data_IF_288199552353
#
_entry.id   IF_288199552353
#
_cell.length_a   1.000
_cell.length_b   1.000
_cell.length_c   1.000
_cell.angle_alpha   90.00
_cell.angle_beta   90.00
_cell.angle_gamma   90.00
#
_symmetry.space_group_name_H-M   'P 1'
#
loop_
_entity.id
_entity.type
_entity.pdbx_description
1 polymer ?
#
# COMPACT_ATOMS: atom_id res chain seq x y z
N UNK A 1 -17.17 42.15 -10.77
CA UNK A 1 -16.42 43.11 -9.24
C UNK A 1 -15.53 42.45 -9.08
N UNK A 2 -14.98 42.48 -7.98
CA UNK A 2 -13.72 41.10 -7.51
C UNK A 2 -13.88 41.32 -6.16
N UNK A 3 -13.82 40.37 -5.56
CA UNK A 3 -13.57 40.22 -3.57
C UNK A 3 -12.17 39.84 -3.43
N UNK A 4 -11.30 40.24 -2.80
CA UNK A 4 -10.24 39.62 -2.59
C UNK A 4 -10.00 39.24 -0.89
N UNK A 5 -9.79 38.08 -0.61
CA UNK A 5 -9.69 37.80 1.06
C UNK A 5 -7.93 37.63 1.14
N UNK A 6 -7.28 38.40 2.23
CA UNK A 6 -5.89 38.46 2.33
C UNK A 6 -5.47 38.31 3.71
N UNK A 7 -4.89 37.20 4.16
CA UNK A 7 -4.73 36.58 5.59
C UNK A 7 -5.63 36.30 6.40
N UNK A 8 -6.53 36.11 5.94
CA UNK A 8 -7.73 35.91 6.87
C UNK A 8 -8.97 34.19 6.50
N UNK A 9 -8.95 33.90 8.10
CA UNK A 9 -9.90 32.67 8.12
C UNK A 9 -11.50 33.01 7.57
N UNK A 10 -12.23 32.48 6.84
CA UNK A 10 -13.34 32.88 6.47
C UNK A 10 -14.63 31.49 6.58
N UNK A 11 -15.05 31.27 7.18
CA UNK A 11 -16.03 30.31 7.19
C UNK A 11 -17.55 30.59 6.52
N UNK A 12 -17.88 30.16 5.78
CA UNK A 12 -19.32 30.82 4.78
C UNK A 12 -19.14 30.15 3.02
N UNK A 13 -20.08 29.45 3.03
CA UNK A 13 -20.05 29.53 1.14
C UNK A 13 -20.45 30.96 0.37
N UNK A 14 -19.92 30.55 -0.62
CA UNK A 14 -19.84 32.06 -1.33
C UNK A 14 -20.41 32.01 -2.60
N UNK A 15 -21.90 32.66 -2.48
CA UNK A 15 -22.89 32.99 -3.68
C UNK A 15 -22.45 34.07 -4.71
N UNK A 16 -22.09 33.40 -5.70
CA UNK A 16 -21.70 34.70 -6.73
C UNK A 16 -22.00 34.92 -7.66
N UNK A 17 -22.22 36.14 -8.61
CA UNK A 17 -22.74 36.07 -10.37
C UNK A 17 -21.49 35.50 -10.87
N UNK A 18 -21.86 34.86 -12.37
CA UNK A 18 -20.51 34.69 -12.98
C UNK A 18 -20.40 36.23 -13.78
N UNK A 19 -18.81 36.25 -14.34
CA UNK A 19 -18.04 37.32 -14.41
C UNK A 19 -17.47 37.94 -13.75
N UNK A 20 -17.78 37.53 -12.17
CA UNK A 20 -17.32 38.14 -11.02
C UNK A 20 -15.94 37.28 -10.61
N UNK A 21 -14.99 37.58 -9.80
CA UNK A 21 -13.84 36.84 -9.41
C UNK A 21 -13.97 36.78 -7.59
N UNK A 22 -13.00 35.80 -7.32
CA UNK A 22 -13.00 35.40 -5.72
C UNK A 22 -11.87 35.90 -6.20
N UNK A 23 -10.55 36.07 -4.94
CA UNK A 23 -8.84 36.24 -4.84
C UNK A 23 -8.61 35.57 -3.59
N UNK A 24 -8.46 34.54 -3.49
CA UNK A 24 -7.51 34.10 -1.85
C UNK A 24 -6.23 34.28 -2.28
N UNK A 25 -5.56 35.13 -1.32
CA UNK A 25 -4.17 35.52 -1.13
C UNK A 25 -3.51 35.57 0.40
N UNK A 26 -2.50 35.64 0.31
CA UNK A 26 -1.49 35.22 1.57
C UNK A 26 -2.15 34.27 2.18
N UNK A 27 -2.11 34.04 3.51
CA UNK A 27 -2.62 33.00 3.96
C UNK A 27 -3.85 32.30 4.40
N UNK A 28 -4.87 32.94 3.35
CA UNK A 28 -6.53 32.72 3.40
C UNK A 28 -6.55 31.53 3.78
N UNK A 29 -7.68 31.04 4.57
CA UNK A 29 -8.26 29.82 4.40
C UNK A 29 -10.02 30.13 4.20
N UNK A 30 -10.49 29.70 3.60
CA UNK A 30 -11.75 29.52 3.01
C UNK A 30 -12.26 27.95 3.42
N UNK A 31 -13.36 28.13 4.19
CA UNK A 31 -14.12 27.24 4.71
C UNK A 31 -15.97 27.04 4.19
N UNK A 32 -16.02 26.36 2.93
CA UNK A 32 -17.40 26.73 2.62
C UNK A 32 -17.44 26.60 0.89
N UNK A 33 -18.62 26.14 0.17
CA UNK A 33 -18.47 25.81 -1.21
C UNK A 33 -18.36 27.67 -1.59
N UNK A 34 -18.18 27.27 -3.13
CA UNK A 34 -18.60 28.36 -4.23
C UNK A 34 -19.37 28.14 -5.29
N UNK A 35 -19.85 29.17 -5.25
CA UNK A 35 -21.07 28.90 -6.99
C UNK A 35 -21.60 30.17 -7.34
N UNK A 36 -21.34 30.57 -8.72
CA UNK A 36 -20.14 30.27 -9.14
C UNK A 36 -19.38 31.60 -9.11
N UNK A 37 -17.89 31.99 -9.52
CA UNK A 37 -17.24 32.52 -9.73
C UNK A 37 -16.30 32.45 -10.54
N UNK A 38 -14.89 33.09 -10.80
CA UNK A 38 -13.66 32.90 -11.10
C UNK A 38 -13.13 32.87 -9.83
N UNK A 39 -11.86 32.18 -9.43
CA UNK A 39 -11.39 31.85 -8.78
C UNK A 39 -9.74 31.87 -8.69
N UNK A 40 -9.07 32.71 -7.91
CA UNK A 40 -7.68 32.59 -8.05
C UNK A 40 -6.86 32.54 -6.56
N UNK A 41 -6.31 31.41 -6.66
CA UNK A 41 -5.86 30.63 -5.60
C UNK A 41 -4.51 31.17 -5.26
N UNK A 42 -3.70 31.78 -4.28
CA UNK A 42 -2.65 31.89 -4.52
C UNK A 42 -1.32 30.61 -3.50
N UNK A 43 -0.44 31.04 -3.55
CA UNK A 43 0.25 29.41 -3.32
C UNK A 43 0.11 29.34 -1.42
N UNK A 44 0.33 30.33 -0.61
CA UNK A 44 -0.41 30.12 0.97
C UNK A 44 -1.89 30.09 1.11
N UNK A 45 -2.77 30.05 -0.18
CA UNK A 45 -4.04 30.04 0.16
C UNK A 45 -4.28 28.75 0.42
N UNK A 46 -5.76 28.88 1.21
CA UNK A 46 -6.54 26.91 1.32
C UNK A 46 -8.24 27.19 1.11
N UNK A 47 -8.67 26.24 0.15
CA UNK A 47 -9.71 26.67 0.18
C UNK A 47 -10.22 24.55 0.53
N UNK A 48 -11.08 24.51 1.47
CA UNK A 48 -11.88 23.95 2.23
C UNK A 48 -13.36 23.44 1.63
N UNK A 49 -13.37 22.81 0.96
CA UNK A 49 -14.36 22.16 0.00
C UNK A 49 -15.34 21.29 1.13
N UNK A 50 -16.57 21.52 1.91
CA UNK A 50 -17.02 20.72 2.99
C UNK A 50 -18.16 19.71 1.95
N UNK A 51 -18.53 18.44 2.34
CA UNK A 51 -19.01 17.20 1.62
C UNK A 51 -20.94 17.86 2.12
N UNK A 52 -21.00 18.85 3.34
CA UNK A 52 -22.31 19.09 3.65
C UNK A 52 -22.29 20.50 3.04
N UNK A 53 -21.90 21.24 2.21
CA UNK A 53 -22.23 22.72 1.73
C UNK A 53 -23.73 22.91 1.32
N UNK A 54 -24.16 24.03 1.49
CA UNK A 54 -25.35 24.30 0.79
C UNK A 54 -25.53 24.85 -0.45
N UNK A 55 -24.32 24.91 -1.45
CA UNK A 55 -24.05 25.44 -2.44
C UNK A 55 -22.96 23.90 -3.12
N UNK A 56 -23.55 23.94 -4.85
CA UNK A 56 -22.49 23.09 -5.19
C UNK A 56 -21.32 23.83 -4.90
N UNK A 57 -20.51 23.59 -5.51
CA UNK A 57 -19.03 23.73 -6.13
C UNK A 57 -18.44 23.81 -7.10
N UNK A 58 -19.26 25.30 -8.01
CA UNK A 58 -18.91 25.04 -8.99
C UNK A 58 -17.85 26.71 -9.51
N UNK A 59 -17.15 26.51 -10.53
CA UNK A 59 -16.41 27.86 -10.56
C UNK A 59 -16.02 28.42 -12.29
N UNK A 60 -15.87 29.20 -12.51
CA UNK A 60 -16.03 29.08 -14.40
C UNK A 60 -14.02 29.41 -14.38
N UNK A 61 -12.97 29.82 -14.16
CA UNK A 61 -11.69 29.75 -14.35
C UNK A 61 -11.23 29.80 -12.85
N UNK A 62 -10.58 28.84 -12.64
CA UNK A 62 -9.78 29.08 -11.61
C UNK A 62 -8.59 28.61 -12.17
N UNK A 63 -7.59 29.55 -11.51
CA UNK A 63 -6.03 29.90 -11.22
C UNK A 63 -5.60 29.00 -10.12
N UNK A 64 -4.37 28.00 -10.10
CA UNK A 64 -4.67 26.96 -8.95
C UNK A 64 -3.13 27.06 -8.46
N UNK A 65 -2.37 27.91 -7.83
CA UNK A 65 -1.40 28.12 -6.80
C UNK A 65 -1.19 27.25 -5.76
N UNK A 66 -2.49 27.62 -4.39
CA UNK A 66 -2.11 27.10 -3.49
C UNK A 66 -3.05 25.34 -3.38
N UNK A 67 -3.27 25.61 -2.18
CA UNK A 67 -4.55 24.13 -1.54
C UNK A 67 -5.87 23.88 -1.33
N UNK A 68 -6.59 23.46 -1.90
CA UNK A 68 -7.85 22.61 -2.11
C UNK A 68 -8.10 21.62 -1.02
N UNK A 69 -8.85 21.19 -0.10
CA UNK A 69 -9.21 19.90 0.57
C UNK A 69 -10.70 19.95 0.41
N UNK A 70 -10.91 18.69 -0.02
CA UNK A 70 -11.87 18.11 0.26
C UNK A 70 -11.93 17.62 1.88
N UNK A 71 -13.51 18.17 2.21
CA UNK A 71 -13.56 17.76 3.84
C UNK A 71 -15.04 17.32 4.22
N UNK A 72 -15.16 16.31 5.30
CA UNK A 72 -16.49 15.70 5.36
C UNK A 72 -16.13 16.41 7.18
N UNK A 73 -17.24 16.45 7.63
CA UNK A 73 -17.04 16.32 9.22
C UNK A 73 -18.02 14.79 9.83
N UNK A 74 -18.53 14.01 8.72
CA UNK A 74 -19.26 13.24 8.30
C UNK A 74 -18.79 11.94 8.69
N UNK A 75 -19.16 11.36 10.21
CA UNK A 75 -18.91 10.23 10.77
C UNK A 75 -19.97 8.97 10.00
N UNK A 76 -18.88 7.87 9.39
CA UNK A 76 -20.31 6.77 8.83
C UNK A 76 -19.45 6.63 7.32
N UNK A 77 -20.68 6.51 6.76
CA UNK A 77 -20.92 6.46 5.27
C UNK A 77 -20.17 7.67 4.37
N UNK A 78 -19.43 7.05 3.44
CA UNK A 78 -18.12 7.82 2.88
C UNK A 78 -19.60 8.64 1.58
N UNK A 79 -19.68 9.77 1.35
CA UNK A 79 -20.04 10.39 0.36
C UNK A 79 -19.13 11.41 -0.47
N UNK A 80 -18.86 11.26 -1.29
CA UNK A 80 -18.12 12.01 -2.49
C UNK A 80 -18.74 13.36 -2.82
N UNK A 81 -17.92 14.73 -2.52
CA UNK A 81 -18.17 15.69 -2.77
C UNK A 81 -17.32 15.86 -4.63
N UNK A 82 -17.54 17.26 -5.03
CA UNK A 82 -18.04 17.11 -6.28
C UNK A 82 -16.92 18.81 -6.19
N UNK A 83 -16.44 19.21 -7.00
CA UNK A 83 -15.53 20.98 -7.53
C UNK A 83 -15.73 20.35 -9.31
N UNK A 84 -16.55 21.40 -9.71
CA UNK A 84 -16.63 21.56 -10.97
C UNK A 84 -16.11 23.08 -11.29
N UNK A 85 -15.45 22.79 -12.33
CA UNK A 85 -14.50 23.80 -13.08
C UNK A 85 -14.72 23.93 -14.59
N UNK A 86 -14.83 25.25 -15.19
CA UNK A 86 -14.60 24.82 -16.88
C UNK A 86 -13.63 25.39 -16.81
N UNK A 87 -12.38 26.03 -16.70
CA UNK A 87 -11.01 26.18 -16.92
C UNK A 87 -10.28 26.16 -15.71
N UNK A 88 -9.29 25.21 -15.53
CA UNK A 88 -8.38 25.34 -14.92
C UNK A 88 -7.03 25.46 -15.27
N UNK A 89 -6.35 26.37 -14.76
CA UNK A 89 -4.82 26.70 -14.87
C UNK A 89 -4.05 26.05 -13.84
N UNK A 90 -3.73 25.42 -13.85
CA UNK A 90 -2.21 24.63 -12.79
C UNK A 90 -1.25 25.63 -12.55
N UNK A 91 -0.85 25.86 -11.42
CA UNK A 91 0.25 26.66 -10.86
C UNK A 91 0.68 26.00 -9.72
N UNK A 92 1.60 24.56 -9.93
CA UNK A 92 1.73 23.55 -8.70
C UNK A 92 0.73 23.74 -7.67
N UNK A 93 -0.33 24.02 -7.33
CA UNK A 93 -1.22 24.12 -6.46
C UNK A 93 -1.94 22.58 -6.14
N UNK A 94 -1.96 22.49 -4.91
CA UNK A 94 -2.50 21.17 -4.54
C UNK A 94 -3.69 20.86 -4.56
N UNK A 95 -4.46 19.71 -4.94
CA UNK A 95 -5.73 19.48 -4.72
C UNK A 95 -6.06 18.01 -4.23
N UNK A 96 -6.44 17.94 -2.74
CA UNK A 96 -6.71 16.76 -1.83
C UNK A 96 -7.91 16.27 -1.95
N UNK A 97 -7.89 15.26 -2.72
CA UNK A 97 -9.34 13.86 -2.64
C UNK A 97 -9.17 13.18 -2.23
N UNK A 98 -10.26 13.01 -1.18
CA UNK A 98 -10.87 12.00 -0.72
C UNK A 98 -11.22 10.46 -1.08
N UNK A 99 -10.23 9.33 -1.48
CA UNK A 99 -10.56 8.04 -2.06
C UNK A 99 -11.31 7.03 -1.11
N UNK A 100 -11.97 5.94 -1.65
CA UNK A 100 -11.88 4.80 -0.96
C UNK A 100 -12.01 3.73 -2.06
N UNK A 101 -10.65 2.79 -1.92
CA UNK A 101 -9.95 2.00 -2.48
C UNK A 101 -11.07 0.65 -2.06
N UNK A 102 -11.21 0.55 -1.22
CA UNK A 102 -12.10 -1.09 -0.71
C UNK A 102 -13.35 -0.93 -1.32
N UNK A 103 -14.20 -0.12 -1.86
CA UNK A 103 -15.42 -0.05 -2.69
C UNK A 103 -15.36 0.03 -4.31
N UNK A 104 -16.24 -0.34 -4.73
CA UNK A 104 -16.65 -0.40 -6.53
C UNK A 104 -16.47 1.23 -7.03
N UNK A 105 -16.37 0.86 -7.93
CA UNK A 105 -16.21 2.42 -8.87
C UNK A 105 -16.37 3.74 -8.52
N UNK A 106 -16.06 4.75 -8.71
CA UNK A 106 -16.91 5.77 -8.56
C UNK A 106 -17.04 6.22 -6.86
N UNK A 107 -15.92 5.72 -6.24
CA UNK A 107 -16.21 6.26 -4.57
C UNK A 107 -14.90 7.03 -4.07
N UNK A 108 -14.78 8.11 -4.70
CA UNK A 108 -13.74 9.24 -4.69
C UNK A 108 -14.00 10.92 -5.05
N UNK A 109 -13.52 11.50 -4.26
CA UNK A 109 -14.02 13.05 -4.37
C UNK A 109 -13.55 13.32 -5.89
N UNK A 110 -13.92 14.16 -6.54
CA UNK A 110 -13.97 14.41 -7.76
C UNK A 110 -13.79 15.96 -8.23
N UNK A 111 -12.66 16.04 -9.50
CA UNK A 111 -12.61 17.14 -10.10
C UNK A 111 -13.28 17.24 -11.40
N UNK A 112 -14.50 17.94 -11.74
CA UNK A 112 -14.80 17.48 -12.98
C UNK A 112 -14.72 19.14 -13.93
N UNK A 113 -14.00 18.54 -14.82
CA UNK A 113 -13.65 19.98 -16.05
C UNK A 113 -14.94 19.65 -16.88
N UNK A 114 -15.41 20.56 -16.94
CA UNK A 114 -17.00 20.73 -17.48
C UNK A 114 -16.87 22.29 -19.12
N UNK A 115 -16.56 21.79 -20.45
CA UNK A 115 -16.75 22.19 -21.41
C UNK A 115 -15.55 23.13 -21.90
N UNK A 116 -14.60 22.99 -20.67
CA UNK A 116 -13.43 23.73 -20.86
C UNK A 116 -12.52 22.91 -21.31
N UNK A 117 -11.28 23.90 -20.26
CA UNK A 117 -9.86 23.00 -20.56
C UNK A 117 -9.11 22.87 -19.47
N UNK A 118 -8.52 21.89 -19.05
CA UNK A 118 -7.27 21.77 -17.75
C UNK A 118 -6.05 21.88 -18.50
N UNK A 119 -4.89 22.89 -17.75
CA UNK A 119 -3.59 23.43 -18.36
C UNK A 119 -2.74 23.67 -16.96
N UNK A 120 -1.49 23.41 -17.67
CA UNK A 120 -0.34 23.72 -16.68
C UNK A 120 -0.39 22.47 -15.40
N UNK A 121 0.34 22.67 -14.29
CA UNK A 121 0.09 21.42 -13.48
C UNK A 121 -0.75 21.74 -11.98
N UNK A 122 -0.98 20.82 -11.76
CA UNK A 122 -1.80 20.75 -10.26
C UNK A 122 -1.43 19.61 -9.93
N UNK A 123 -1.24 19.05 -8.50
CA UNK A 123 -0.94 18.10 -7.62
C UNK A 123 -2.33 17.61 -7.55
N UNK A 124 -2.56 16.23 -7.63
CA UNK A 124 -3.21 15.77 -6.73
C UNK A 124 -3.00 14.72 -5.90
N UNK A 125 -3.32 14.81 -4.58
CA UNK A 125 -2.76 14.14 -3.57
C UNK A 125 -4.21 13.28 -3.07
N UNK A 126 -4.07 11.99 -2.41
CA UNK A 126 -5.05 11.45 -2.68
C UNK A 126 -4.92 10.82 -1.25
N UNK A 127 -6.40 10.95 -0.71
CA UNK A 127 -6.47 10.87 1.20
C UNK A 127 -7.23 9.54 1.03
N UNK A 128 -6.90 8.07 1.85
CA UNK A 128 -7.80 7.21 2.20
C UNK A 128 -9.05 7.32 3.28
N UNK A 129 -10.17 7.81 2.70
CA UNK A 129 -11.45 7.90 3.70
C UNK A 129 -11.74 7.08 4.58
N UNK A 130 -11.47 5.55 4.24
CA UNK A 130 -12.28 4.27 4.48
C UNK A 130 -11.17 4.27 6.03
N UNK A 131 -11.98 3.67 7.16
CA UNK A 131 -11.19 3.28 8.48
C UNK A 131 -10.70 1.77 7.98
N UNK A 132 -11.14 1.63 6.72
CA UNK A 132 -10.12 0.00 7.12
C UNK A 132 -8.73 0.21 5.86
N UNK A 133 -7.77 -0.11 6.62
CA UNK A 133 -6.82 -0.65 5.30
C UNK A 133 -6.70 -1.34 4.08
N UNK A 134 -8.41 -1.35 4.06
CA UNK A 134 -8.20 -2.09 2.91
C UNK A 134 -8.34 -1.62 1.42
N UNK A 135 -7.79 -2.39 1.22
CA UNK A 135 -8.12 -1.60 -0.89
C UNK A 135 -8.53 -2.91 -1.85
N UNK A 136 -8.73 -2.83 -3.03
CA UNK A 136 -9.16 -3.62 -3.92
C UNK A 136 -8.28 -3.47 -5.34
N UNK A 137 -8.28 -4.58 -6.19
CA UNK A 137 -8.08 -4.36 -7.52
C UNK A 137 -8.99 -3.60 -8.11
N UNK A 138 -8.39 -2.97 -8.87
CA UNK A 138 -9.42 -2.05 -10.10
C UNK A 138 -9.51 -2.95 -11.06
N UNK A 139 -10.51 -2.90 -11.61
CA UNK A 139 -11.13 -3.40 -12.61
C UNK A 139 -11.28 -1.75 -14.05
N UNK A 140 -11.77 -2.19 -15.01
CA UNK A 140 -12.16 -0.97 -15.95
C UNK A 140 -11.21 -0.10 -16.48
N UNK A 141 -11.53 0.84 -16.17
CA UNK A 141 -11.14 2.10 -16.11
C UNK A 141 -10.46 2.90 -14.74
N UNK A 142 -10.93 2.13 -13.72
CA UNK A 142 -10.63 2.62 -12.73
C UNK A 142 -11.43 3.06 -11.84
N UNK A 143 -10.76 4.07 -10.77
CA UNK A 143 -11.29 4.76 -9.88
C UNK A 143 -11.11 6.41 -10.27
N UNK A 144 -12.68 6.68 -10.48
CA UNK A 144 -12.81 8.14 -11.37
C UNK A 144 -11.97 9.55 -9.94
N UNK A 145 -11.30 10.26 -10.49
CA UNK A 145 -11.18 11.08 -9.63
C UNK A 145 -10.76 12.74 -10.28
N UNK A 146 -10.70 12.41 -11.79
CA UNK A 146 -11.02 13.81 -12.90
C UNK A 146 -11.80 13.31 -13.92
N UNK A 147 -12.96 13.84 -13.78
CA UNK A 147 -13.91 13.62 -15.14
C UNK A 147 -13.85 14.91 -15.98
N UNK A 148 -13.77 14.54 -17.48
CA UNK A 148 -14.00 15.37 -18.41
C UNK A 148 -15.21 15.23 -19.24
N UNK A 149 -16.20 16.62 -19.08
CA UNK A 149 -17.62 16.12 -19.75
C UNK A 149 -17.91 17.00 -21.05
N UNK A 150 -18.15 17.51 -21.36
CA UNK A 150 -18.96 18.58 -22.47
C UNK A 150 -18.01 18.94 -23.30
N UNK A 151 -16.99 18.09 -23.79
CA UNK A 151 -15.82 18.87 -24.55
C UNK A 151 -15.11 18.88 -23.95
N UNK A 152 -14.96 18.47 -22.64
CA UNK A 152 -13.48 19.34 -21.98
C UNK A 152 -12.29 18.88 -21.99
N UNK A 153 -11.21 19.11 -22.20
CA UNK A 153 -9.70 18.69 -22.60
C UNK A 153 -8.93 18.94 -21.40
N UNK A 154 -8.23 18.15 -21.28
CA UNK A 154 -6.75 17.93 -19.99
C UNK A 154 -5.62 17.66 -20.56
N UNK A 155 -4.58 18.96 -20.14
CA UNK A 155 -3.53 18.34 -21.21
C UNK A 155 -2.55 17.26 -20.16
N UNK A 156 -1.76 16.52 -21.09
CA UNK A 156 -0.78 15.41 -20.41
C UNK A 156 -0.30 15.61 -18.98
N UNK A 157 0.11 17.24 -18.71
CA UNK A 157 0.91 17.59 -18.15
C UNK A 157 -0.15 18.73 -16.80
N UNK A 158 -1.40 18.14 -17.00
CA UNK A 158 -2.16 18.69 -15.77
C UNK A 158 -2.59 18.40 -14.37
N UNK A 159 -2.38 17.43 -14.91
CA UNK A 159 -2.50 16.59 -13.31
C UNK A 159 -1.12 15.61 -13.21
N UNK A 160 -0.54 15.70 -11.78
CA UNK A 160 0.39 14.63 -11.45
C UNK A 160 0.27 14.48 -10.20
N UNK A 161 0.15 12.91 -9.71
CA UNK A 161 0.12 12.13 -8.24
C UNK A 161 1.24 12.89 -7.73
N UNK A 162 0.36 13.28 -6.21
CA UNK A 162 1.51 13.90 -5.37
C UNK A 162 1.55 12.98 -4.42
N UNK A 163 0.92 12.18 -4.21
CA UNK A 163 1.16 10.79 -3.04
C UNK A 163 0.99 9.74 -3.77
N UNK A 164 1.89 8.46 -3.64
CA UNK A 164 1.43 7.42 -3.48
C UNK A 164 -0.12 6.79 -2.57
N UNK A 165 -1.11 6.78 -3.47
CA UNK A 165 -2.52 5.86 -2.62
C UNK A 165 -1.78 4.58 -2.64
N UNK A 166 -1.92 4.19 -1.34
CA UNK A 166 -1.33 2.37 -0.67
C UNK A 166 -2.68 1.98 0.10
N UNK A 167 -3.37 1.01 -0.32
CA UNK A 167 -4.59 0.54 0.55
C UNK A 167 -4.71 -1.11 0.17
N UNK A 168 -4.78 -1.85 1.12
CA UNK A 168 -4.52 -3.45 1.37
C UNK A 168 -3.25 -3.86 0.76
N UNK A 169 -3.28 -4.86 -0.37
CA UNK A 169 -2.29 -5.37 -1.04
C UNK A 169 -2.00 -4.58 -2.04
N UNK A 170 -2.54 -3.00 -2.34
CA UNK A 170 -2.48 -2.45 -3.82
C UNK A 170 -1.53 -1.41 -3.26
N UNK A 171 -0.80 -0.47 -4.47
CA UNK A 171 -0.39 0.59 -4.71
C UNK A 171 -1.43 1.18 -5.85
N UNK A 172 -1.46 2.27 -5.90
CA UNK A 172 -2.52 2.85 -6.87
C UNK A 172 -2.02 4.27 -7.92
N UNK A 173 -2.11 4.35 -9.00
CA UNK A 173 -1.42 5.07 -9.91
C UNK A 173 -2.45 6.28 -10.63
N UNK A 174 -2.01 7.23 -10.58
CA UNK A 174 -2.71 8.06 -11.52
C UNK A 174 -2.39 7.82 -13.29
N UNK A 175 -3.72 7.57 -14.02
CA UNK A 175 -3.67 7.65 -15.14
C UNK A 175 -4.74 8.23 -15.92
N UNK A 176 -3.67 8.86 -17.06
CA UNK A 176 -4.75 9.58 -18.15
C UNK A 176 -5.30 8.53 -19.23
N UNK A 177 -6.79 8.91 -19.30
CA UNK A 177 -7.11 8.25 -20.86
C UNK A 177 -7.66 9.14 -21.58
N UNK A 178 -8.09 7.97 -22.86
CA UNK A 178 -8.52 8.82 -24.20
C UNK A 178 -9.41 9.46 -24.64
N UNK A 179 -10.72 9.68 -22.64
CA UNK A 179 -11.77 10.40 -22.15
C UNK A 179 -11.16 11.99 -21.91
N UNK A 180 -9.68 12.11 -21.58
CA UNK A 180 -9.84 13.26 -21.27
C UNK A 180 -9.87 13.09 -19.61
N UNK A 181 -9.97 11.78 -19.47
CA UNK A 181 -10.33 12.05 -17.49
C UNK A 181 -9.15 10.85 -17.33
N UNK A 182 -9.44 11.34 -15.75
CA UNK A 182 -8.09 10.88 -15.10
C UNK A 182 -8.89 9.66 -14.14
N UNK A 183 -8.03 8.86 -13.64
CA UNK A 183 -8.32 7.70 -12.48
C UNK A 183 -6.95 6.47 -12.08
N UNK A 184 -7.28 6.12 -10.68
CA UNK A 184 -6.62 5.43 -10.38
C UNK A 184 -6.65 4.51 -10.66
N UNK A 185 -5.23 3.51 -10.86
CA UNK A 185 -5.59 1.99 -10.97
C UNK A 185 -4.82 1.30 -10.16
N UNK A 186 -5.00 0.46 -9.12
CA UNK A 186 -4.44 -0.30 -8.77
C UNK A 186 -2.66 -0.97 -9.64
N UNK A 187 -1.98 -1.06 -9.08
CA UNK A 187 -0.58 -1.73 -9.48
C UNK A 187 -1.01 -3.37 -9.89
N UNK A 188 -0.52 -4.21 -10.89
CA UNK A 188 -0.69 -5.41 -10.87
C UNK A 188 0.39 -6.27 -9.87
N UNK A 189 1.97 -5.54 -9.42
CA UNK A 189 2.22 -6.48 -8.44
C UNK A 189 1.40 -6.14 -7.03
N UNK A 190 1.81 -6.74 -6.09
CA UNK A 190 1.19 -6.08 -4.60
C UNK A 190 2.32 -5.33 -4.23
N UNK A 191 1.60 -4.90 -2.86
CA UNK A 191 2.87 -4.76 -2.57
C UNK A 191 3.87 -5.44 -1.47
N UNK A 192 5.01 -5.40 -1.68
CA UNK A 192 6.07 -5.76 -1.12
C UNK A 192 6.18 -6.47 0.09
N UNK A 193 5.46 -5.90 0.54
CA UNK A 193 4.80 -6.91 2.22
C UNK A 193 3.97 -7.56 2.43
N UNK A 194 3.57 -7.85 1.38
CA UNK A 194 2.15 -8.56 1.24
C UNK A 194 2.76 -10.36 0.82
N UNK A 195 3.43 -10.69 0.08
CA UNK A 195 4.05 -11.67 -0.56
C UNK A 195 5.16 -12.03 0.56
N UNK A 196 5.49 -10.99 1.47
CA UNK A 196 6.33 -11.33 2.49
C UNK A 196 6.15 -11.76 3.81
N UNK A 197 4.64 -11.06 4.27
CA UNK A 197 3.97 -11.62 5.30
C UNK A 197 3.33 -12.70 5.42
N UNK A 198 2.96 -13.57 3.66
CA UNK A 198 2.54 -14.66 3.58
C UNK A 198 3.62 -15.23 3.54
N UNK A 199 4.46 -15.52 3.29
CA UNK A 199 5.35 -16.21 3.31
C UNK A 199 6.29 -16.60 4.55
N UNK A 200 6.53 -15.60 5.63
CA UNK A 200 7.26 -15.67 6.53
C UNK A 200 6.64 -16.81 7.36
N UNK A 201 5.59 -17.14 7.47
CA UNK A 201 5.59 -18.01 8.67
C UNK A 201 5.57 -19.69 8.25
N UNK A 202 5.17 -20.15 7.09
CA UNK A 202 5.91 -21.12 5.87
C UNK A 202 7.22 -21.15 6.57
N UNK A 203 8.20 -20.24 5.79
CA UNK A 203 9.61 -20.47 5.87
C UNK A 203 10.05 -20.65 6.95
N UNK A 204 9.42 -20.24 8.25
CA UNK A 204 10.36 -20.22 9.20
C UNK A 204 9.71 -21.47 10.10
N UNK A 205 8.61 -22.30 9.16
CA UNK A 205 8.19 -23.55 10.21
C UNK A 205 9.04 -24.76 9.09
N UNK A 206 9.24 -24.20 8.01
CA UNK A 206 10.57 -25.25 7.49
C UNK A 206 11.43 -25.03 8.17
N UNK A 207 12.31 -24.62 8.15
CA UNK A 207 13.67 -23.78 9.09
C UNK A 207 13.58 -24.87 10.08
N UNK A 208 12.51 -24.22 11.19
CA UNK A 208 12.52 -24.60 12.07
C UNK A 208 12.06 -26.73 12.39
N UNK A 209 11.81 -26.94 11.12
CA UNK A 209 11.45 -28.24 11.12
C UNK A 209 12.56 -29.30 10.39
N UNK A 210 13.79 -28.25 9.60
CA UNK A 210 15.12 -28.93 9.34
C UNK A 210 15.95 -29.16 10.69
N UNK A 211 16.30 -27.97 11.38
CA UNK A 211 16.65 -27.33 13.01
C UNK A 211 16.44 -28.69 14.03
N UNK A 212 15.29 -29.13 13.98
CA UNK A 212 14.62 -30.28 14.65
C UNK A 212 14.73 -31.68 14.05
N UNK A 213 14.05 -31.88 12.88
CA UNK A 213 14.05 -32.98 12.21
C UNK A 213 15.35 -33.69 11.76
N UNK A 214 16.82 -33.36 11.85
CA UNK A 214 17.95 -33.46 11.05
C UNK A 214 18.44 -34.90 11.79
N UNK A 215 17.68 -36.19 11.47
CA UNK A 215 18.18 -37.32 12.50
C UNK A 215 17.77 -38.78 11.46
N UNK A 216 17.84 -38.59 10.09
CA UNK A 216 17.27 -39.58 8.86
C UNK A 216 18.62 -40.81 8.27
N UNK A 217 20.13 -40.20 8.94
CA UNK A 217 21.04 -41.01 8.26
C UNK A 217 22.32 -41.06 9.25
N UNK A 218 22.74 -41.58 10.28
CA UNK A 218 23.50 -41.75 11.04
C UNK A 218 23.47 -43.74 11.03
N UNK A 219 23.97 -44.42 10.46
CA UNK A 219 24.43 -45.87 11.22
C UNK A 219 26.29 -45.59 11.45
N UNK A 220 26.29 -45.69 12.27
CA UNK A 220 28.04 -46.72 12.62
C UNK A 220 28.88 -45.68 13.46
N UNK A 221 28.85 -45.26 14.16
CA UNK A 221 30.09 -45.06 15.25
C UNK A 221 30.41 -45.76 15.93
N UNK A 222 31.13 -47.26 15.66
CA UNK A 222 31.40 -48.31 16.56
C UNK A 222 32.09 -47.72 17.68
N UNK A 223 31.93 -47.37 18.61
CA UNK A 223 32.70 -46.79 20.39
C UNK A 223 32.03 -47.62 21.03
N UNK A 224 32.85 -48.04 22.25
CA UNK A 224 32.91 -48.53 23.21
C UNK A 224 31.87 -47.60 24.51
N UNK A 225 31.71 -46.26 24.37
CA UNK A 225 31.76 -45.14 25.23
C UNK A 225 30.74 -43.78 24.41
N UNK A 226 29.93 -43.74 25.69
CA UNK A 226 29.60 -41.99 25.65
C UNK A 226 30.15 -41.45 24.80
N UNK A 227 29.37 -40.88 23.57
CA UNK A 227 29.71 -39.77 22.34
C UNK A 227 29.28 -38.34 22.34
N UNK A 228 29.97 -37.41 22.12
CA UNK A 228 30.03 -36.10 21.62
C UNK A 228 29.83 -35.66 20.54
N UNK A 229 29.16 -35.31 19.86
CA UNK A 229 28.82 -35.22 17.92
C UNK A 229 28.64 -33.42 17.83
N UNK A 230 29.43 -33.18 16.92
CA UNK A 230 29.32 -31.87 16.35
C UNK A 230 29.02 -31.85 14.99
N UNK A 231 28.01 -31.42 14.17
CA UNK A 231 27.79 -31.45 12.95
C UNK A 231 27.23 -29.91 12.50
N UNK A 232 27.70 -30.08 11.55
CA UNK A 232 27.47 -28.73 10.41
C UNK A 232 26.58 -28.65 9.81
N UNK A 233 25.05 -28.71 9.54
CA UNK A 233 24.36 -28.84 7.94
C UNK A 233 24.09 -27.48 7.22
N UNK A 234 23.78 -27.45 6.19
CA UNK A 234 23.30 -26.45 5.14
C UNK A 234 22.88 -26.96 3.86
N UNK A 235 21.94 -26.26 3.25
CA UNK A 235 21.37 -26.70 2.38
C UNK A 235 20.51 -25.62 1.51
N UNK A 236 19.32 -26.05 0.89
CA UNK A 236 18.59 -25.24 0.06
C UNK A 236 16.70 -25.27 0.47
N UNK A 237 16.48 -24.35 0.29
CA UNK A 237 14.91 -23.76 1.21
C UNK A 237 13.90 -23.19 -0.15
N UNK A 238 13.10 -23.41 -0.07
CA UNK A 238 12.49 -23.04 -1.78
C UNK A 238 11.06 -23.25 -1.90
N UNK A 239 9.64 -22.20 -2.45
CA UNK A 239 8.89 -22.65 -2.94
C UNK A 239 8.52 -22.30 -4.11
N UNK A 240 7.66 -22.89 -4.85
CA UNK A 240 7.46 -22.66 -6.57
C UNK A 240 6.22 -22.22 -6.49
N UNK A 241 6.16 -21.16 -7.64
CA UNK A 241 4.36 -20.67 -7.46
C UNK A 241 3.56 -21.26 -7.54
N UNK A 242 2.86 -21.60 -6.78
CA UNK A 242 1.29 -22.74 -6.93
C UNK A 242 0.04 -22.16 -6.76
N UNK A 243 -0.25 -20.94 -7.68
CA UNK A 243 -1.68 -20.50 -7.95
C UNK A 243 -1.83 -19.08 -7.19
N UNK A 244 -0.64 -18.83 -6.78
CA UNK A 244 -0.55 -16.89 -6.58
C UNK A 244 -1.43 -16.74 -4.70
N UNK A 245 -0.90 -15.62 -4.69
CA UNK A 245 -1.08 -15.00 -3.18
C UNK A 245 -2.88 -14.83 -2.80
N UNK A 246 -3.26 -14.42 -3.83
CA UNK A 246 -4.97 -14.25 -3.82
C UNK A 246 -5.26 -15.95 -3.12
N UNK A 247 -5.10 -16.74 -3.62
CA UNK A 247 -5.61 -17.99 -3.67
C UNK A 247 -5.33 -19.01 -2.11
N UNK A 248 -4.21 -18.07 -1.62
CA UNK A 248 -3.91 -18.92 -0.21
C UNK A 248 -2.63 -19.67 -0.63
N UNK A 249 -1.71 -19.40 -2.19
CA UNK A 249 -0.23 -19.69 -1.89
C UNK A 249 0.54 -19.51 -1.28
N UNK A 250 1.76 -20.53 -1.09
CA UNK A 250 2.93 -19.95 -0.46
C UNK A 250 3.43 -19.15 -1.86
N UNK A 251 3.59 -17.74 -1.39
CA UNK A 251 4.41 -17.21 -2.55
C UNK A 251 5.91 -17.83 -3.01
N UNK A 252 6.35 -17.54 -4.04
CA UNK A 252 7.34 -17.88 -4.51
C UNK A 252 8.80 -17.37 -4.08
N UNK A 253 9.39 -18.70 -3.42
CA UNK A 253 10.85 -18.30 -2.73
C UNK A 253 11.38 -19.62 -2.83
N UNK A 254 12.89 -18.44 -2.81
CA UNK A 254 14.34 -19.23 -3.05
C UNK A 254 15.56 -19.00 -1.71
N UNK A 255 15.84 -19.82 -1.42
CA UNK A 255 17.15 -19.30 -0.14
C UNK A 255 18.08 -20.55 0.01
N UNK A 256 18.80 -20.25 1.34
CA UNK A 256 19.22 -21.40 2.02
C UNK A 256 19.62 -21.62 3.63
N UNK A 257 20.05 -22.24 4.15
CA UNK A 257 19.97 -21.92 5.72
C UNK A 257 21.48 -22.98 6.30
N UNK A 258 22.00 -22.85 6.99
CA UNK A 258 22.91 -23.41 8.12
C UNK A 258 22.52 -23.55 9.25
N UNK A 259 23.18 -24.57 9.77
CA UNK A 259 23.36 -24.62 11.64
C UNK A 259 24.54 -25.81 11.98
N UNK A 260 24.64 -25.35 13.03
CA UNK A 260 25.83 -26.08 14.05
C UNK A 260 24.47 -27.22 15.04
N UNK A 261 25.23 -27.76 15.52
CA UNK A 261 24.17 -28.81 15.97
C UNK A 261 25.33 -29.66 16.94
N UNK A 262 25.54 -29.85 18.52
CA UNK A 262 25.73 -30.47 19.32
C UNK A 262 24.65 -31.51 20.41
N UNK A 263 25.34 -32.33 20.00
CA UNK A 263 25.00 -33.62 20.54
C UNK A 263 25.87 -34.86 21.78
N UNK A 264 24.99 -35.35 22.57
CA UNK A 264 26.03 -35.97 23.63
C UNK A 264 25.28 -37.09 23.90
N UNK A 265 25.37 -38.37 23.99
CA UNK A 265 24.96 -40.08 24.47
C UNK A 265 25.11 -39.44 26.19
N UNK A 266 23.93 -39.81 26.86
CA UNK A 266 23.98 -39.81 28.26
C UNK A 266 23.59 -41.39 28.86
N UNK A 267 22.97 -42.32 28.09
CA UNK A 267 22.88 -43.29 28.82
C UNK A 267 23.30 -44.49 27.82
N UNK A 268 23.46 -45.53 27.81
CA UNK A 268 23.47 -46.77 26.66
C UNK A 268 23.59 -48.11 27.64
N UNK A 269 22.39 -48.70 27.05
CA UNK A 269 22.00 -50.20 28.10
C UNK A 269 21.63 -51.32 27.32
N UNK A 270 22.54 -52.33 26.96
CA UNK A 270 21.98 -53.30 26.52
C UNK A 270 20.28 -54.35 26.94
N UNK A 271 19.52 -54.31 26.07
CA UNK A 271 18.13 -55.24 26.82
C UNK A 271 18.19 -56.05 25.79
N UNK A 272 17.82 -57.60 26.24
CA UNK A 272 17.50 -58.41 25.01
C UNK A 272 18.33 -58.44 24.15
N UNK A 273 19.43 -58.05 23.92
CA UNK A 273 20.75 -57.72 22.58
C UNK A 273 20.17 -56.88 21.62
N UNK A 274 19.86 -56.20 22.31
CA UNK A 274 19.31 -54.79 21.77
C UNK A 274 20.08 -53.84 22.56
N UNK A 275 20.72 -52.73 21.73
CA UNK A 275 21.81 -51.67 22.26
C UNK A 275 20.76 -50.30 22.07
N UNK A 276 20.47 -49.93 23.53
CA UNK A 276 19.36 -48.87 23.37
C UNK A 276 20.35 -47.70 24.15
N UNK A 277 20.58 -46.49 23.13
CA UNK A 277 21.22 -45.48 23.47
C UNK A 277 20.52 -43.91 23.64
N UNK A 278 20.56 -43.06 24.97
CA UNK A 278 19.65 -42.10 25.31
C UNK A 278 20.25 -40.86 25.16
N UNK A 279 20.37 -39.68 24.85
CA UNK A 279 20.63 -38.64 25.05
C UNK A 279 20.18 -37.24 24.54
N UNK A 280 21.00 -36.17 24.81
CA UNK A 280 20.27 -34.69 24.74
C UNK A 280 21.20 -34.18 23.20
N UNK A 281 20.47 -33.40 22.01
CA UNK A 281 20.90 -32.39 21.62
C UNK A 281 20.47 -31.13 21.74
N UNK A 282 21.63 -29.99 21.16
CA UNK A 282 21.43 -28.57 20.80
C UNK A 282 21.46 -28.16 19.79
N UNK A 283 20.54 -27.58 18.89
CA UNK A 283 21.54 -26.43 17.60
C UNK A 283 20.94 -25.40 17.97
N UNK A 284 21.05 -24.92 16.71
CA UNK A 284 21.50 -22.91 16.09
C UNK A 284 21.56 -22.62 15.26
N UNK A 285 20.90 -22.17 14.13
CA UNK A 285 21.09 -21.50 13.32
C UNK A 285 20.73 -20.31 12.41
N UNK A 286 21.02 -20.08 11.03
CA UNK A 286 20.24 -18.75 10.69
C UNK A 286 19.87 -19.68 8.98
N UNK A 287 18.23 -19.06 8.67
CA UNK A 287 18.41 -19.40 7.30
C UNK A 287 17.87 -17.72 6.64
N UNK A 288 17.48 -17.55 5.58
CA UNK A 288 17.65 -16.33 4.14
C UNK A 288 16.95 -16.90 3.12
N UNK A 289 16.25 -16.25 2.73
CA UNK A 289 15.09 -16.56 2.08
C UNK A 289 14.37 -15.83 1.08
N UNK A 290 14.42 -15.33 -0.18
CA UNK A 290 14.24 -14.50 -0.72
C UNK A 290 13.23 -14.74 -1.37
N UNK A 291 11.91 -13.96 -1.56
CA UNK A 291 10.70 -13.66 -1.68
C UNK A 291 10.11 -13.22 -2.57
N UNK A 292 9.27 -13.34 -3.72
CA UNK A 292 8.71 -12.98 -4.99
C UNK A 292 7.02 -12.49 -5.01
N UNK A 293 6.90 -11.80 -5.65
CA UNK A 293 5.44 -11.35 -6.12
C UNK A 293 4.88 -12.34 -7.15
N UNK A 294 3.82 -12.34 -7.47
CA UNK A 294 2.93 -13.29 -7.90
C UNK A 294 3.55 -13.05 -9.50
N UNK A 295 3.99 -11.78 -10.04
CA UNK A 295 4.32 -11.46 -11.64
C UNK A 295 5.70 -11.89 -11.59
N UNK A 296 6.66 -11.87 -10.54
CA UNK A 296 7.82 -12.63 -10.26
C UNK A 296 8.86 -11.50 -9.87
N UNK A 297 8.44 -10.25 -9.40
CA UNK A 297 9.07 -9.18 -8.99
C UNK A 297 9.20 -9.33 -7.70
N UNK A 298 10.99 -8.89 -7.23
CA UNK A 298 11.16 -9.63 -5.94
C UNK A 298 10.49 -8.46 -5.11
N UNK A 299 9.92 -8.83 -3.67
CA UNK A 299 9.42 -8.39 -2.74
C UNK A 299 9.93 -8.29 -1.16
N UNK A 300 11.06 -9.15 -0.85
CA UNK A 300 12.38 -8.84 -0.52
C UNK A 300 12.76 -10.08 0.08
N UNK A 301 13.19 -9.96 1.76
CA UNK A 301 13.92 -11.49 2.06
C UNK A 301 14.02 -11.28 3.30
N UNK A 302 12.96 -12.78 3.68
CA UNK A 302 13.21 -13.47 4.98
C UNK A 302 14.30 -14.02 5.56
N UNK A 303 14.20 -13.88 7.08
CA UNK A 303 15.51 -14.21 7.37
C UNK A 303 15.08 -14.76 9.48
N UNK A 304 15.31 -16.21 9.28
CA UNK A 304 14.96 -16.49 10.73
C UNK A 304 16.42 -17.21 11.30
N UNK A 305 16.70 -16.67 12.68
CA UNK A 305 17.64 -17.36 13.62
C UNK A 305 17.52 -18.48 14.41
N UNK A 306 16.90 -19.39 14.59
CA UNK A 306 16.68 -20.48 15.51
C UNK A 306 17.45 -21.12 16.17
N UNK A 307 16.81 -21.75 17.32
CA UNK A 307 17.70 -22.57 18.15
C UNK A 307 16.73 -24.09 18.77
N UNK A 308 17.08 -25.02 18.90
CA UNK A 308 16.27 -26.11 19.43
C UNK A 308 17.14 -27.01 20.37
N UNK A 309 16.37 -27.25 21.30
CA UNK A 309 17.26 -28.51 22.27
C UNK A 309 16.15 -29.74 22.23
N UNK A 310 16.30 -30.99 22.50
CA UNK A 310 16.09 -32.13 22.42
C UNK A 310 16.11 -32.92 22.64
N UNK A 311 15.84 -34.08 23.42
CA UNK A 311 15.84 -35.89 23.99
C UNK A 311 16.41 -36.44 22.41
N UNK A 312 16.62 -38.09 22.90
CA UNK A 312 16.54 -39.03 21.56
C UNK A 312 16.65 -40.18 22.74
N UNK A 313 16.04 -41.57 21.80
CA UNK A 313 16.55 -42.66 22.09
C UNK A 313 16.40 -43.19 20.68
N UNK A 314 17.60 -43.95 20.37
CA UNK A 314 17.94 -45.03 19.47
C UNK A 314 18.32 -46.30 19.94
N UNK A 315 17.61 -47.24 19.20
CA UNK A 315 17.61 -48.97 19.46
C UNK A 315 18.55 -49.57 18.72
#
# INVERSE_FOLDING_TARGET
GTLTLNDSTVTTDVIAQRGTALKLTGSTVLNGAIDPTNVTLASGATWNIPDNATVQSVVDDLSHAGQIHFTSTRTGKFVPATLKVKNLNGQNGTISLRVRPDMAQNNADRLVIDGGRATGKTILNMVNAGNSASGLATSGKGIQVVEAINGATTEEGAFVQGNRLQAGAFNYSLNRDSDESWYLRSENAYRAEVPLYASMLTQAMDYDRILAGSRSHQTGVSGENNSVRLSIQGGHLGHDNNGGIARGATPESSGSYGFVRLEGDLLRTEVAGMSVTAGVYGAAGHSSVDVKDDDGSRAGTVRDDAGSLGGYLNL
#
